data_IF_295818522751
#
_entry.id   IF_295818522751
#
_cell.length_a   1.000
_cell.length_b   1.000
_cell.length_c   1.000
_cell.angle_alpha   90.00
_cell.angle_beta   90.00
_cell.angle_gamma   90.00
#
_symmetry.space_group_name_H-M   'P 1'
#
loop_
_entity.id
_entity.type
_entity.pdbx_description
1 polymer ?
#
# COMPACT_ATOMS: atom_id res chain seq x y z
N UNK A 1 11.20 24.63 -28.77
CA UNK A 1 12.15 24.36 -27.45
C UNK A 1 10.80 23.36 -26.79
N UNK A 2 11.37 22.16 -25.96
CA UNK A 2 10.66 21.50 -25.42
C UNK A 2 10.91 21.82 -23.54
N UNK A 3 9.30 22.11 -22.91
CA UNK A 3 9.54 22.16 -21.68
C UNK A 3 9.54 20.62 -21.18
N UNK A 4 10.93 20.17 -20.95
CA UNK A 4 11.46 19.53 -19.80
C UNK A 4 10.49 19.18 -18.51
N UNK A 5 9.45 18.51 -18.63
CA UNK A 5 8.19 18.45 -17.25
C UNK A 5 9.27 17.86 -16.27
N UNK A 6 9.76 18.86 -15.62
CA UNK A 6 10.36 18.78 -14.32
C UNK A 6 10.03 17.90 -12.88
N UNK A 7 8.58 17.52 -13.31
CA UNK A 7 7.48 17.24 -12.30
C UNK A 7 7.72 15.20 -12.67
N UNK A 8 7.66 15.08 -11.64
CA UNK A 8 7.34 13.58 -11.93
C UNK A 8 5.83 13.13 -10.95
N UNK A 9 5.40 12.51 -11.24
CA UNK A 9 3.99 12.45 -10.24
C UNK A 9 4.36 11.58 -9.03
N UNK A 10 3.84 11.98 -8.14
CA UNK A 10 3.72 11.13 -6.72
C UNK A 10 3.15 10.06 -7.24
N UNK A 11 2.81 8.79 -6.61
CA UNK A 11 1.72 7.16 -6.36
C UNK A 11 0.59 7.46 -6.54
N UNK A 12 -0.29 8.83 -6.06
CA UNK A 12 -1.77 8.82 -5.62
C UNK A 12 -2.19 8.28 -5.09
N UNK A 13 -3.60 7.74 -4.86
CA UNK A 13 -4.39 7.25 -3.96
C UNK A 13 -5.22 5.88 -5.14
N UNK A 14 -5.17 4.93 -4.26
CA UNK A 14 -6.32 3.81 -4.52
C UNK A 14 -6.86 3.24 -3.03
N UNK A 15 -8.13 3.29 -3.27
CA UNK A 15 -9.33 2.87 -2.69
C UNK A 15 -10.34 1.76 -3.39
N UNK A 16 -10.09 0.50 -2.86
CA UNK A 16 -11.04 -0.27 -3.18
C UNK A 16 -11.60 -0.61 -2.44
N UNK A 17 -13.42 -0.80 -2.35
CA UNK A 17 -14.10 -1.67 -1.21
C UNK A 17 -14.73 -2.92 -2.07
N UNK A 18 -14.80 -3.96 -1.84
CA UNK A 18 -15.51 -4.82 -2.47
C UNK A 18 -16.26 -5.40 -0.96
N UNK A 19 -17.34 -6.27 -1.63
CA UNK A 19 -17.92 -6.93 -0.32
C UNK A 19 -18.07 -8.29 -0.55
N UNK A 20 -17.31 -8.63 -1.35
CA UNK A 20 -16.70 -10.23 -1.87
C UNK A 20 -15.57 -10.19 -1.44
N UNK A 21 -14.96 -11.18 -1.88
CA UNK A 21 -13.96 -11.92 -2.25
C UNK A 21 -13.04 -10.66 -3.87
N UNK A 22 -11.40 -10.32 -2.89
CA UNK A 22 -11.05 -9.75 -4.11
C UNK A 22 -9.80 -10.33 -4.29
N UNK A 23 -9.52 -10.82 -5.93
CA UNK A 23 -8.21 -11.75 -6.33
C UNK A 23 -7.25 -10.15 -6.77
N UNK A 24 -6.12 -10.41 -6.25
CA UNK A 24 -4.83 -9.54 -6.82
C UNK A 24 -3.73 -10.44 -7.23
N UNK A 25 -3.83 -11.34 -8.97
CA UNK A 25 -2.79 -12.00 -9.71
C UNK A 25 -2.35 -11.17 -10.43
N UNK A 26 -2.47 -9.88 -10.74
CA UNK A 26 -1.52 -8.86 -11.45
C UNK A 26 -1.06 -7.99 -10.47
N UNK A 27 -1.09 -7.00 -10.94
CA UNK A 27 -0.47 -5.51 -9.57
C UNK A 27 -0.96 -4.31 -9.40
N UNK A 28 -1.49 -3.93 -8.36
CA UNK A 28 -2.49 -3.08 -7.81
C UNK A 28 -1.26 -1.78 -7.03
N UNK A 29 -1.27 -0.88 -7.89
CA UNK A 29 0.10 0.02 -7.53
C UNK A 29 -0.23 1.40 -7.59
N UNK A 30 0.45 1.95 -6.70
CA UNK A 30 0.00 3.47 -6.33
C UNK A 30 1.66 3.86 -5.98
N UNK A 31 2.70 3.16 -7.44
CA UNK A 31 4.28 3.62 -6.97
C UNK A 31 3.90 5.16 -7.20
N UNK A 32 5.32 5.90 -6.92
CA UNK A 32 5.77 7.16 -7.10
C UNK A 32 6.56 6.90 -8.96
N UNK A 33 6.53 7.62 -9.94
CA UNK A 33 7.02 7.80 -10.32
C UNK A 33 8.72 7.93 -11.02
N UNK A 34 9.58 7.19 -11.33
CA UNK A 34 10.62 7.02 -11.92
C UNK A 34 11.32 8.46 -12.74
N UNK A 35 12.08 9.49 -11.88
CA UNK A 35 12.65 10.46 -12.26
C UNK A 35 14.37 10.00 -12.91
N UNK A 36 13.94 10.19 -13.97
CA UNK A 36 15.39 10.18 -15.35
C UNK A 36 16.53 11.52 -15.08
N UNK A 37 15.49 12.78 -14.65
CA UNK A 37 16.65 13.82 -15.04
C UNK A 37 17.68 14.12 -14.27
N UNK A 38 19.05 14.61 -14.51
CA UNK A 38 20.00 14.81 -14.03
C UNK A 38 20.02 16.10 -12.50
N UNK A 39 19.07 16.62 -12.09
CA UNK A 39 18.56 17.46 -10.75
C UNK A 39 17.04 17.31 -10.44
N UNK A 40 16.22 15.77 -11.15
CA UNK A 40 15.37 15.50 -9.93
C UNK A 40 15.35 14.72 -8.57
N UNK A 41 14.46 14.76 -7.99
CA UNK A 41 14.50 14.43 -7.25
C UNK A 41 13.86 12.87 -6.82
N UNK A 42 13.53 11.60 -6.74
CA UNK A 42 12.51 10.62 -6.81
C UNK A 42 11.25 11.71 -6.06
N UNK A 43 10.19 10.65 -6.49
CA UNK A 43 8.67 11.23 -6.11
C UNK A 43 7.92 9.92 -4.96
N UNK A 44 7.24 10.57 -3.98
CA UNK A 44 6.99 9.76 -2.85
C UNK A 44 6.15 8.70 -3.50
N UNK A 45 6.02 7.39 -2.96
CA UNK A 45 4.98 6.29 -2.84
C UNK A 45 3.68 7.23 -2.40
N UNK A 46 2.59 6.20 -3.03
CA UNK A 46 1.11 6.65 -2.57
C UNK A 46 0.19 5.99 -1.73
N UNK A 47 -1.12 6.23 -1.70
CA UNK A 47 -1.76 5.49 -0.50
C UNK A 47 -2.72 4.19 -1.19
N UNK A 48 -3.03 2.99 -0.40
CA UNK A 48 -3.51 1.47 -0.84
C UNK A 48 -4.18 1.45 0.12
N UNK A 49 -5.38 1.53 -0.13
CA UNK A 49 -6.48 1.08 1.23
C UNK A 49 -7.59 -0.07 0.30
N UNK A 50 -7.40 -1.39 0.49
CA UNK A 50 -8.32 -2.24 0.23
C UNK A 50 -8.98 -2.78 1.60
N UNK A 51 -10.49 -2.61 0.97
CA UNK A 51 -11.70 -3.32 2.14
C UNK A 51 -12.46 -4.12 1.44
N UNK A 52 -12.46 -5.84 2.05
CA UNK A 52 -12.77 -6.56 1.16
C UNK A 52 -13.24 -7.73 1.94
N UNK A 53 -14.24 -8.63 2.30
CA UNK A 53 -14.42 -9.81 2.58
C UNK A 53 -13.24 -10.66 3.16
N UNK A 54 -12.31 -10.58 1.78
CA UNK A 54 -11.17 -12.07 1.79
C UNK A 54 -10.56 -11.40 0.42
N UNK A 55 -8.93 -11.31 0.84
CA UNK A 55 -8.10 -11.39 -0.02
C UNK A 55 -7.57 -12.33 -1.09
N UNK A 56 -7.20 -13.12 -2.01
CA UNK A 56 -6.66 -13.88 -2.29
C UNK A 56 -5.94 -13.41 -3.58
N UNK A 57 -5.22 -14.56 -4.14
CA UNK A 57 -4.03 -14.27 -5.75
C UNK A 57 -2.66 -14.02 -5.41
N UNK A 58 -1.98 -13.79 -6.02
CA UNK A 58 -0.12 -14.09 -5.83
C UNK A 58 0.49 -12.97 -6.57
N UNK A 59 -0.35 -11.68 -6.88
CA UNK A 59 0.34 -10.99 -7.87
C UNK A 59 0.90 -9.54 -6.56
N UNK A 60 0.58 -8.09 -7.11
CA UNK A 60 2.08 -7.54 -6.57
C UNK A 60 1.37 -6.11 -5.95
N UNK A 61 0.83 -5.72 -4.34
CA UNK A 61 0.19 -4.62 -4.08
C UNK A 61 1.35 -4.00 -3.45
N UNK A 62 1.84 -2.91 -4.24
CA UNK A 62 2.73 -1.75 -4.40
C UNK A 62 2.40 -0.15 -4.16
N UNK A 63 2.96 0.56 -3.04
CA UNK A 63 3.09 1.60 -3.14
C UNK A 63 4.42 2.18 -2.66
N UNK A 64 5.22 1.97 -3.46
CA UNK A 64 6.98 1.75 -3.22
C UNK A 64 7.31 3.87 -3.88
N UNK A 65 8.28 4.19 -3.25
CA UNK A 65 8.21 5.42 -3.99
C UNK A 65 8.99 5.69 -5.09
N UNK A 66 9.45 6.69 -5.85
CA UNK A 66 10.14 6.74 -7.26
C UNK A 66 11.46 7.07 -7.24
N UNK A 67 12.30 5.88 -7.85
CA UNK A 67 13.81 5.93 -8.12
C UNK A 67 13.77 6.96 -9.20
N UNK A 68 15.47 7.51 -8.50
CA UNK A 68 16.12 8.33 -9.32
C UNK A 68 17.29 7.11 -9.87
N UNK A 69 17.04 7.95 -11.66
CA UNK A 69 18.05 7.01 -12.84
C UNK A 69 19.47 7.93 -13.16
N UNK A 70 18.82 9.74 -13.23
CA UNK A 70 19.87 10.53 -13.39
C UNK A 70 20.88 10.84 -13.04
N UNK A 71 22.06 11.41 -13.53
CA UNK A 71 23.29 11.24 -12.69
C UNK A 71 24.01 12.47 -11.80
N UNK A 72 22.94 12.31 -10.60
CA UNK A 72 22.95 13.61 -9.68
C UNK A 72 24.14 13.04 -8.73
N UNK A 73 24.65 13.51 -8.19
CA UNK A 73 25.70 13.09 -6.70
C UNK A 73 24.46 13.42 -5.97
N UNK A 74 23.57 14.55 -5.51
CA UNK A 74 22.89 14.93 -4.83
C UNK A 74 21.37 14.05 -4.88
N UNK A 75 20.74 13.51 -6.02
CA UNK A 75 19.39 12.94 -6.07
C UNK A 75 19.13 11.72 -5.17
N UNK A 76 17.98 12.08 -4.03
CA UNK A 76 18.03 11.02 -3.16
C UNK A 76 16.27 9.99 -3.87
N UNK A 77 16.13 9.14 -3.57
CA UNK A 77 14.86 8.69 -3.87
C UNK A 77 13.62 8.67 -3.40
N UNK A 78 12.77 8.60 -3.94
CA UNK A 78 11.50 8.92 -2.80
C UNK A 78 11.17 7.67 -1.66
N UNK A 79 10.55 8.61 -0.63
CA UNK A 79 9.45 7.76 0.52
C UNK A 79 8.77 6.90 -0.02
N UNK A 80 8.52 5.92 0.98
CA UNK A 80 7.61 4.71 0.44
C UNK A 80 6.13 5.13 1.12
N UNK A 81 4.98 4.69 0.42
CA UNK A 81 4.23 4.58 1.01
C UNK A 81 3.41 4.09 1.79
N UNK A 82 2.21 4.15 1.40
CA UNK A 82 0.89 3.55 2.87
C UNK A 82 -0.30 2.53 2.09
N UNK A 83 0.12 1.14 2.77
CA UNK A 83 -1.20 0.36 2.35
C UNK A 83 -1.48 -0.08 3.70
N UNK A 84 -2.99 -0.06 3.42
CA UNK A 84 -3.99 -0.56 4.57
C UNK A 84 -4.57 -1.74 3.73
N UNK A 85 -4.96 -2.57 4.40
CA UNK A 85 -5.61 -3.99 4.15
C UNK A 85 -6.62 -4.52 5.12
N UNK A 86 -7.88 -4.04 4.86
CA UNK A 86 -8.95 -4.49 6.09
C UNK A 86 -9.69 -5.36 5.28
N UNK A 87 -9.96 -6.88 6.16
CA UNK A 87 -10.48 -7.49 6.04
C UNK A 87 -11.23 -8.26 6.75
N UNK A 88 -12.37 -9.27 6.18
CA UNK A 88 -13.62 -9.92 7.23
C UNK A 88 -14.40 -9.60 7.34
N UNK A 89 -15.64 -9.95 7.88
CA UNK A 89 -16.90 -9.50 8.64
C UNK A 89 -17.61 -9.01 6.83
N UNK A 90 -18.59 -8.15 7.31
CA UNK A 90 -19.51 -8.22 6.58
C UNK A 90 -19.00 -6.12 5.96
N UNK A 91 -19.25 -5.67 4.77
CA UNK A 91 -19.52 -4.06 4.28
C UNK A 91 -19.41 -3.75 5.92
N UNK A 92 -21.18 -3.60 6.22
CA UNK A 92 -21.44 -2.59 7.51
C UNK A 92 -20.48 -2.74 8.36
N UNK A 93 -19.58 -3.78 8.98
CA UNK A 93 -18.87 -3.49 10.02
C UNK A 93 -17.57 -2.81 9.57
N UNK A 94 -16.78 -3.13 8.15
CA UNK A 94 -15.73 -2.55 7.70
C UNK A 94 -15.62 -1.65 7.65
N UNK A 95 -17.46 -0.70 7.13
CA UNK A 95 -17.70 0.82 7.00
C UNK A 95 -17.26 1.71 8.08
N UNK A 96 -17.90 0.97 9.29
CA UNK A 96 -17.37 1.17 11.46
C UNK A 96 -15.69 1.20 11.49
N UNK A 97 -14.87 0.13 10.81
CA UNK A 97 -13.91 0.49 10.98
C UNK A 97 -13.12 1.22 10.24
N UNK A 98 -13.48 1.57 8.70
CA UNK A 98 -13.03 2.61 8.05
C UNK A 98 -13.42 3.94 8.80
N UNK A 99 -14.37 4.51 9.12
CA UNK A 99 -15.14 5.36 10.01
C UNK A 99 -14.33 5.92 11.55
N UNK A 100 -13.41 4.71 12.24
CA UNK A 100 -12.67 5.12 13.57
C UNK A 100 -12.51 4.25 14.19
N UNK A 101 -13.77 3.09 13.98
CA UNK A 101 -13.96 2.50 15.05
C UNK A 101 -13.23 1.50 14.98
N UNK A 102 -12.00 1.10 15.44
CA UNK A 102 -10.72 0.95 15.80
C UNK A 102 -10.70 -0.92 16.77
N UNK A 103 -11.72 -0.65 17.22
CA UNK A 103 -12.19 -1.54 18.07
C UNK A 103 -12.88 -2.65 18.04
N UNK A 104 -13.12 -2.32 17.10
CA UNK A 104 -13.54 -3.87 16.06
C UNK A 104 -12.96 -4.51 14.83
N UNK A 105 -11.54 -4.04 14.69
CA UNK A 105 -10.66 -4.89 14.07
C UNK A 105 -9.39 -4.79 14.81
N UNK A 106 -8.37 -5.82 14.97
CA UNK A 106 -7.28 -6.19 15.27
C UNK A 106 -6.24 -6.15 14.24
N UNK A 107 -4.47 -5.43 14.56
CA UNK A 107 -3.86 -5.91 13.30
C UNK A 107 -3.43 -7.33 13.27
N UNK A 108 -3.47 -7.85 11.98
CA UNK A 108 -2.22 -9.43 12.19
C UNK A 108 -0.80 -8.84 11.20
N UNK A 109 -0.12 -9.65 11.63
CA UNK A 109 1.14 -9.70 10.43
C UNK A 109 1.13 -9.62 9.09
N UNK A 110 0.27 -10.43 8.58
CA UNK A 110 -0.01 -11.21 7.11
C UNK A 110 -1.36 -11.46 6.82
N UNK A 111 -1.75 -11.93 5.43
CA UNK A 111 -3.20 -11.71 4.75
C UNK A 111 -3.13 -13.22 4.78
N UNK A 112 -3.76 -14.46 5.40
CA UNK A 112 -3.56 -15.68 4.96
C UNK A 112 -4.68 -16.18 3.71
N UNK A 113 -5.36 -15.35 3.33
CA UNK A 113 -5.58 -15.81 1.59
C UNK A 113 -4.26 -15.09 0.69
N UNK A 114 -3.20 -13.92 0.94
CA UNK A 114 -2.61 -13.74 -0.14
C UNK A 114 -1.49 -14.34 -0.14
N UNK A 115 -1.02 -14.25 -1.30
CA UNK A 115 0.91 -15.28 -1.52
C UNK A 115 1.52 -14.43 -2.37
N UNK A 116 1.09 -13.58 -2.44
CA UNK A 116 1.37 -12.37 -3.34
C UNK A 116 2.31 -11.39 -2.53
N UNK A 117 3.02 -10.51 -3.12
CA UNK A 117 4.13 -9.76 -2.39
C UNK A 117 3.34 -7.97 -2.44
N UNK A 118 3.21 -7.73 -1.44
CA UNK A 118 3.55 -6.40 -0.44
C UNK A 118 4.10 -5.39 -0.36
N UNK A 119 4.20 -4.37 -0.78
CA UNK A 119 5.59 -3.28 -0.41
C UNK A 119 5.36 -1.79 -0.92
N UNK A 120 5.94 -1.03 0.79
CA UNK A 120 6.11 0.23 0.27
C UNK A 120 7.33 0.45 0.01
N UNK A 121 8.60 -0.33 -0.35
CA UNK A 121 9.79 0.30 -0.28
C UNK A 121 10.00 1.53 -0.94
N UNK A 122 10.90 2.22 -0.15
CA UNK A 122 11.30 3.53 -0.50
C UNK A 122 12.14 3.24 -2.00
N UNK A 123 12.11 4.85 -2.53
CA UNK A 123 13.08 4.56 -4.35
C UNK A 123 14.52 4.79 -3.90
N UNK A 124 15.30 4.20 -4.47
CA UNK A 124 16.37 4.50 -4.47
C UNK A 124 16.98 6.21 -5.21
N UNK A 125 18.21 6.64 -4.40
CA UNK A 125 19.01 7.54 -4.86
C UNK A 125 19.81 7.20 -6.30
N UNK A 126 20.97 8.39 -6.52
CA UNK A 126 21.60 7.94 -8.11
C UNK A 126 23.28 7.85 -7.15
N UNK A 127 23.38 7.40 -5.97
CA UNK A 127 24.16 7.04 -5.00
C UNK A 127 24.44 6.18 -4.64
N UNK A 128 24.62 5.03 -6.04
CA UNK A 128 25.22 3.78 -6.07
C UNK A 128 23.90 2.90 -5.88
N UNK A 129 23.04 3.31 -5.24
CA UNK A 129 22.44 2.37 -5.26
C UNK A 129 21.80 1.94 -3.48
N UNK A 130 22.41 2.69 -2.33
CA UNK A 130 21.99 3.18 -1.51
C UNK A 130 20.67 3.95 -1.10
N UNK A 131 19.70 3.26 -0.57
CA UNK A 131 18.11 3.85 0.16
C UNK A 131 18.80 5.25 1.12
N UNK A 132 18.03 6.37 0.56
CA UNK A 132 18.17 7.94 1.22
C UNK A 132 16.55 7.90 1.72
N UNK A 133 15.87 7.75 1.38
CA UNK A 133 14.35 7.24 1.75
C UNK A 133 13.95 6.32 2.32
N UNK A 134 13.12 6.68 4.19
CA UNK A 134 12.35 5.45 4.39
C UNK A 134 11.34 4.91 3.60
N UNK A 135 11.16 3.42 4.16
CA UNK A 135 10.17 2.59 3.69
C UNK A 135 9.05 3.11 4.26
N UNK A 136 7.90 2.99 3.71
CA UNK A 136 6.69 3.18 3.68
C UNK A 136 6.02 2.25 4.77
N UNK A 137 4.59 2.68 5.26
CA UNK A 137 4.00 1.37 5.87
C UNK A 137 2.81 0.31 5.37
N UNK A 138 3.02 -0.50 6.03
CA UNK A 138 1.63 -1.97 5.38
C UNK A 138 1.11 -2.06 6.95
N UNK A 139 -0.39 -1.85 6.65
CA UNK A 139 -1.09 -2.37 8.14
C UNK A 139 -2.24 -3.61 7.17
N UNK A 140 -2.13 -4.42 8.12
CA UNK A 140 -3.50 -5.41 7.92
C UNK A 140 -4.55 -5.55 9.33
N UNK A 141 -5.05 -5.75 8.73
CA UNK A 141 -6.82 -5.10 9.55
C UNK A 141 -7.65 -6.59 9.72
N UNK A 142 -7.92 -7.37 10.55
CA UNK A 142 -9.14 -8.11 10.52
C UNK A 142 -9.98 -7.25 11.14
N UNK A 143 -11.35 -7.25 10.80
CA UNK A 143 -12.66 -6.96 11.55
C UNK A 143 -12.75 -8.30 12.07
N UNK A 144 -13.13 -7.96 13.67
CA UNK A 144 -13.28 -8.69 14.64
C UNK A 144 -15.06 -9.71 14.18
N UNK A 145 -14.67 -11.33 14.70
CA UNK A 145 -16.34 -11.93 14.02
C UNK A 145 -17.02 -11.63 15.33
N UNK A 146 -18.53 -11.55 15.34
CA UNK A 146 -19.20 -11.01 16.47
C UNK A 146 -19.14 -11.98 17.54
N UNK A 147 -19.06 -11.67 18.74
CA UNK A 147 -18.42 -12.43 19.91
C UNK A 147 -19.39 -13.25 19.58
N UNK A 148 -19.46 -14.95 19.67
CA UNK A 148 -20.37 -16.02 19.65
C UNK A 148 -21.32 -16.17 21.12
N UNK A 149 -22.25 -16.33 20.76
CA UNK A 149 -22.94 -16.54 21.51
C UNK A 149 -23.13 -18.10 22.16
N UNK A 150 -22.62 -18.38 22.85
CA UNK A 150 -21.98 -19.70 23.58
C UNK A 150 -23.51 -20.09 24.54
N UNK A 151 -24.29 -20.87 24.03
CA UNK A 151 -25.72 -21.23 24.45
C UNK A 151 -25.21 -22.54 25.27
N UNK A 152 -24.82 -22.32 26.46
CA UNK A 152 -25.09 -23.57 27.33
C UNK A 152 -26.00 -24.22 28.06
N UNK A 153 -26.38 -25.27 27.19
CA UNK A 153 -27.95 -25.75 27.60
C UNK A 153 -27.00 -27.04 28.32
N UNK A 154 -27.81 -26.83 29.58
CA UNK A 154 -27.71 -28.53 30.69
C UNK A 154 -29.20 -28.43 30.80
#
# INVERSE_FOLDING_TARGET
GARDSLSVQGGGAITLIVSGQLFVDGRLSANGGISKNTVASGSSGGSILVAASEIQGRGIIASAGGDVTGKSPTAGGGGGGKITVLYGETALKRDKVLAGRLDLAREVNSLAGFDGVVSTAAGLGYTGGVQQAGDGVIVYLQVLPPGGTVLLVR
#
